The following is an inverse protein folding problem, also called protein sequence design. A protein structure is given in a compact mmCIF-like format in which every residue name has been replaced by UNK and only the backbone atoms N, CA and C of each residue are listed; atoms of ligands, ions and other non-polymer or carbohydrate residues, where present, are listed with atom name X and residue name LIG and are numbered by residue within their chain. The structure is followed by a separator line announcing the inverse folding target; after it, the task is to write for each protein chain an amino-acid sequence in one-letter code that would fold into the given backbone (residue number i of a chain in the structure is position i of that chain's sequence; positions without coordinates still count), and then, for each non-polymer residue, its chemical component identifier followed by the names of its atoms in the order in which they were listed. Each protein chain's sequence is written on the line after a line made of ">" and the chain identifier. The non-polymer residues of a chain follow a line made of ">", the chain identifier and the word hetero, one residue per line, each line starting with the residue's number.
data_IF_221117570859
#
_entry.id   IF_221117570859
#
_cell.length_a   1.000
_cell.length_b   1.000
_cell.length_c   1.000
_cell.angle_alpha   90.00
_cell.angle_beta   90.00
_cell.angle_gamma   90.00
#
_symmetry.space_group_name_H-M   'P 1'
#
loop_
_entity.id
_entity.type
_entity.pdbx_description
1 polymer ?
#
# COMPACT_ATOMS: atom_id res chain seq x y z
N UNK A 1 15.49 -8.10 11.88
CA UNK A 1 13.93 -8.82 11.65
C UNK A 1 13.37 -8.14 10.04
N UNK A 2 12.50 -8.82 9.66
CA UNK A 2 11.87 -8.38 8.48
C UNK A 2 10.12 -8.05 8.89
N UNK A 3 10.28 -7.16 8.51
CA UNK A 3 8.90 -6.18 9.16
C UNK A 3 7.70 -5.75 7.68
N UNK A 4 6.49 -5.89 7.73
CA UNK A 4 5.86 -5.40 6.80
C UNK A 4 4.90 -4.10 7.36
N UNK A 5 4.64 -3.13 6.73
CA UNK A 5 3.71 -2.47 6.77
C UNK A 5 2.71 -1.71 6.03
N UNK A 6 1.39 -2.05 6.18
CA UNK A 6 0.16 -1.70 5.81
C UNK A 6 0.44 0.22 5.38
N UNK A 7 0.95 0.76 4.18
CA UNK A 7 1.14 1.72 4.17
C UNK A 7 0.32 2.53 3.41
N UNK A 8 -0.57 2.16 2.43
CA UNK A 8 -2.15 2.57 2.15
C UNK A 8 -2.75 3.85 2.75
N UNK A 9 -2.48 4.24 3.92
CA UNK A 9 -3.09 5.56 4.27
C UNK A 9 -2.24 6.45 3.64
N UNK A 10 -1.16 6.20 3.37
CA UNK A 10 -0.08 6.87 3.06
C UNK A 10 -0.22 7.54 1.08
N UNK A 11 -1.09 6.84 0.42
CA UNK A 11 -1.85 7.05 -0.63
C UNK A 11 -2.40 8.36 -0.92
N UNK A 12 -3.53 8.98 0.64
CA UNK A 12 -4.34 10.06 0.33
C UNK A 12 -3.78 11.00 1.91
N UNK A 13 -4.19 12.13 0.92
CA UNK A 13 -3.96 13.34 1.96
C UNK A 13 -3.77 12.98 3.43
N UNK A 14 -2.88 13.64 4.34
CA UNK A 14 -2.31 12.77 5.36
C UNK A 14 -3.19 13.30 6.85
N UNK A 15 -4.03 12.07 7.03
CA UNK A 15 -5.51 12.38 8.26
C UNK A 15 -4.18 11.67 9.61
N UNK A 16 -5.25 12.11 10.44
CA UNK A 16 -3.98 11.09 11.86
C UNK A 16 -3.60 9.86 11.57
N UNK A 17 -4.32 8.78 10.91
CA UNK A 17 -4.09 7.76 10.94
C UNK A 17 -2.69 7.58 9.36
N UNK A 18 -3.07 8.25 8.23
CA UNK A 18 -1.09 8.68 7.92
C UNK A 18 -0.34 9.36 8.64
N UNK A 19 -0.32 10.36 9.46
CA UNK A 19 0.74 11.08 10.34
C UNK A 19 1.45 9.73 10.87
N UNK A 20 0.22 8.82 12.20
CA UNK A 20 0.59 7.65 12.35
C UNK A 20 1.25 6.73 11.38
N UNK A 21 1.17 6.54 10.31
CA UNK A 21 1.98 5.36 9.48
C UNK A 21 3.11 5.70 8.96
N UNK A 22 3.06 7.32 9.21
CA UNK A 22 4.27 8.13 8.21
C UNK A 22 5.77 7.71 9.57
N UNK A 23 5.11 8.17 10.37
CA UNK A 23 6.03 7.82 11.92
C UNK A 23 6.40 6.66 11.88
N UNK A 24 5.89 6.03 12.38
CA UNK A 24 6.02 4.62 12.11
C UNK A 24 6.69 3.72 10.98
N UNK A 25 6.93 4.42 9.51
CA UNK A 25 7.61 4.21 8.78
C UNK A 25 8.95 4.84 8.68
N UNK A 26 8.70 5.73 9.33
CA UNK A 26 10.39 6.41 9.23
C UNK A 26 10.93 5.92 10.10
N UNK A 27 10.46 5.18 11.60
CA UNK A 27 10.99 4.68 12.55
C UNK A 27 11.75 3.60 12.19
N UNK A 28 10.95 2.52 11.56
CA UNK A 28 11.59 1.30 10.70
C UNK A 28 12.68 1.28 9.52
N UNK A 29 12.48 2.48 9.14
CA UNK A 29 14.18 2.83 8.27
C UNK A 29 15.12 3.26 8.69
N UNK A 30 14.44 4.06 9.94
CA UNK A 30 15.78 4.34 10.71
C UNK A 30 15.98 3.17 11.63
N UNK A 31 15.87 2.35 12.11
CA UNK A 31 16.65 0.79 12.65
C UNK A 31 17.44 -0.01 11.85
N UNK A 32 18.91 -0.29 12.00
CA UNK A 32 19.41 -1.26 11.83
C UNK A 32 19.01 -2.32 11.71
N UNK A 33 18.13 -2.85 12.43
CA UNK A 33 18.12 -4.58 12.67
C UNK A 33 16.66 -4.92 11.78
N UNK A 34 15.98 -3.72 11.32
CA UNK A 34 14.73 -4.07 11.20
C UNK A 34 14.74 -3.80 9.27
N UNK A 35 14.48 -4.83 8.50
CA UNK A 35 14.35 -4.56 7.11
C UNK A 35 12.56 -4.58 6.33
N UNK A 36 12.29 -3.17 6.26
CA UNK A 36 11.20 -2.76 6.34
C UNK A 36 10.52 -2.61 4.85
N UNK A 37 9.13 -3.46 4.70
CA UNK A 37 8.79 -3.48 3.32
C UNK A 37 7.30 -2.84 3.55
N UNK A 38 6.92 -2.43 2.44
CA UNK A 38 5.62 -1.71 2.74
C UNK A 38 4.48 -1.80 1.85
N UNK A 39 3.52 -2.16 1.98
CA UNK A 39 2.33 -2.83 1.10
C UNK A 39 1.03 -1.16 0.80
N UNK A 40 1.40 -0.87 -0.40
CA UNK A 40 0.32 0.62 -0.49
C UNK A 40 -1.02 0.04 -1.61
N UNK A 41 -2.01 -0.82 -1.26
CA UNK A 41 -2.71 -1.08 -1.78
C UNK A 41 -3.08 -2.53 -2.97
N UNK A 42 -1.79 -3.59 -2.50
CA UNK A 42 -1.70 -4.29 -3.83
C UNK A 42 -0.46 -4.29 -4.08
N UNK A 43 0.35 -3.21 -3.97
CA UNK A 43 1.77 -2.92 -4.80
C UNK A 43 2.67 -3.05 -3.12
N UNK A 44 4.00 -3.34 -3.85
CA UNK A 44 4.97 -3.94 -2.77
C UNK A 44 6.00 -2.95 -2.83
N UNK A 45 6.66 -2.26 -2.15
CA UNK A 45 7.90 -1.35 -2.22
C UNK A 45 8.70 -1.38 -0.98
N UNK A 46 10.18 -1.00 -1.02
CA UNK A 46 10.79 -1.10 0.09
C UNK A 46 10.93 0.06 0.01
N UNK A 47 10.66 1.08 -0.51
CA UNK A 47 10.48 2.62 -0.02
C UNK A 47 9.38 3.15 0.18
N UNK A 48 9.62 4.16 1.49
CA UNK A 48 8.51 4.78 1.95
C UNK A 48 8.27 6.02 1.26
N UNK A 49 7.19 6.51 0.53
CA UNK A 49 6.23 7.15 -0.82
C UNK A 49 6.22 8.43 0.42
N UNK A 50 7.01 9.36 0.29
CA UNK A 50 6.64 10.85 0.84
C UNK A 50 5.17 11.14 0.46
N UNK A 51 4.25 11.39 1.66
CA UNK A 51 3.15 12.38 1.16
C UNK A 51 3.49 13.23 0.29
N UNK A 52 2.71 13.17 -1.46
CA UNK A 52 3.49 13.82 -2.16
C UNK A 52 2.08 15.09 -2.10
N UNK A 53 2.49 16.43 -1.61
CA UNK A 53 1.77 17.38 -2.32
C UNK A 53 1.59 17.68 -3.59
N UNK A 54 1.64 16.75 -4.36
CA UNK A 54 1.87 16.73 -5.76
C UNK A 54 1.25 15.71 -6.32
N UNK A 55 -0.69 16.12 -6.34
CA UNK A 55 -1.10 14.94 -7.25
C UNK A 55 -0.87 15.51 -8.81
N UNK A 56 0.49 15.40 -9.33
CA UNK A 56 1.03 16.27 -10.01
C UNK A 56 1.73 15.22 -11.55
N UNK A 57 2.10 14.07 -11.18
CA UNK A 57 3.10 13.43 -11.88
C UNK A 57 2.32 11.87 -12.07
N UNK A 58 0.83 11.16 -11.93
CA UNK A 58 0.74 9.98 -12.39
C UNK A 58 1.19 10.25 -14.09
N UNK A 59 1.43 9.49 -15.13
CA UNK A 59 1.57 9.68 -16.23
C UNK A 59 0.17 9.27 -17.05
N UNK A 60 0.18 10.10 -18.05
CA UNK A 60 -1.11 10.29 -18.65
C UNK A 60 -1.38 8.74 -19.56
N UNK A 61 -1.06 8.16 -19.32
CA UNK A 61 -1.13 6.77 -20.15
C UNK A 61 -2.29 6.01 -18.93
N UNK A 62 -1.94 6.06 -17.45
CA UNK A 62 -2.35 5.25 -16.34
C UNK A 62 -3.81 5.55 -16.00
N UNK A 63 -3.92 6.79 -16.54
CA UNK A 63 -5.54 7.55 -16.10
C UNK A 63 -6.53 6.87 -17.76
N UNK A 64 -5.92 7.04 -18.68
CA UNK A 64 -6.45 6.76 -19.32
C UNK A 64 -6.82 4.84 -19.58
N UNK A 65 -5.90 3.74 -19.12
CA UNK A 65 -6.73 2.42 -18.91
C UNK A 65 -7.57 2.38 -17.62
N UNK A 66 -7.17 3.34 -16.66
CA UNK A 66 -8.11 3.16 -15.57
C UNK A 66 -9.68 3.83 -16.01
N UNK A 67 -9.70 4.43 -16.68
CA UNK A 67 -11.24 5.11 -17.25
C UNK A 67 -11.77 3.93 -18.29
N UNK A 68 -11.09 3.77 -18.48
CA UNK A 68 -11.96 1.98 -20.01
C UNK A 68 -12.22 1.46 -18.61
N UNK A 69 -11.43 0.57 -18.13
CA UNK A 69 -11.90 -0.47 -16.60
C UNK A 69 -13.05 0.26 -15.81
N UNK A 70 -13.13 1.05 -15.80
CA UNK A 70 -13.88 1.78 -14.99
C UNK A 70 -15.31 1.82 -15.37
N UNK A 71 -15.67 1.55 -17.13
CA UNK A 71 -17.14 2.07 -18.01
C UNK A 71 -17.45 0.14 -17.94
N UNK A 72 -16.30 -1.04 -17.78
CA UNK A 72 -16.72 -2.50 -18.02
C UNK A 72 -17.60 -2.99 -17.31
N UNK A 73 -16.82 -2.64 -15.68
CA UNK A 73 -17.42 -3.56 -14.58
C UNK A 73 -18.22 -3.12 -13.50
N UNK A 74 -19.30 -3.93 -13.25
CA UNK A 74 -20.31 -3.43 -12.03
C UNK A 74 -19.31 -2.92 -10.77
N UNK A 75 -19.79 -1.91 -10.28
CA UNK A 75 -18.80 -1.48 -9.14
C UNK A 75 -18.69 -2.80 -8.10
N UNK A 76 -20.19 -3.24 -7.64
CA UNK A 76 -19.81 -4.59 -6.42
C UNK A 76 -18.92 -5.78 -7.16
N UNK A 77 -18.67 -6.61 -7.98
CA UNK A 77 -17.90 -6.97 -8.58
C UNK A 77 -16.24 -6.85 -9.04
N UNK A 78 -15.80 -4.98 -8.94
CA UNK A 78 -14.80 -4.19 -8.92
C UNK A 78 -14.68 -4.47 -7.60
N UNK A 79 -15.33 -4.55 -6.69
CA UNK A 79 -14.54 -4.53 -5.26
C UNK A 79 -14.32 -5.83 -4.99
N UNK A 80 -15.12 -7.13 -4.73
CA UNK A 80 -14.66 -8.19 -5.00
C UNK A 80 -13.20 -8.40 -5.27
N UNK A 81 -13.47 -8.24 -6.71
CA UNK A 81 -12.22 -8.95 -7.64
C UNK A 81 -10.80 -7.69 -7.24
N UNK A 82 -11.23 -6.66 -6.65
CA UNK A 82 -9.88 -5.78 -6.30
C UNK A 82 -9.38 -6.09 -5.02
N UNK A 83 -10.20 -6.81 -4.15
CA UNK A 83 -9.93 -7.51 -2.73
C UNK A 83 -8.88 -8.82 -2.49
N UNK A 84 -9.73 -9.43 -3.62
CA UNK A 84 -9.38 -10.84 -4.18
C UNK A 84 -8.32 -10.33 -4.71
N UNK A 85 -7.38 -9.61 -5.38
CA UNK A 85 -6.25 -9.18 -6.14
C UNK A 85 -5.17 -9.12 -5.00
N UNK A 86 -5.95 -8.30 -4.32
CA UNK A 86 -4.63 -7.16 -2.58
C UNK A 86 -3.93 -8.36 -1.81
N UNK A 87 -5.21 -9.12 -1.41
CA UNK A 87 -5.00 -10.41 -0.50
C UNK A 87 -4.31 -11.41 -1.30
N UNK A 88 -4.25 -11.79 -2.70
CA UNK A 88 -3.16 -12.10 -3.24
C UNK A 88 -2.18 -11.78 -3.46
N UNK A 89 -1.80 -10.75 -3.70
CA UNK A 89 -0.24 -9.88 -3.52
C UNK A 89 -0.01 -9.79 -2.69
N UNK A 90 -1.04 -9.41 -1.17
CA UNK A 90 -0.36 -9.62 0.19
C UNK A 90 0.28 -10.99 -0.08
N UNK A 91 -0.44 -11.72 0.21
CA UNK A 91 -0.11 -13.41 1.03
C UNK A 91 1.32 -13.28 0.17
N UNK A 92 1.68 -13.13 -1.68
CA UNK A 92 2.53 -13.45 -2.30
C UNK A 92 3.99 -13.13 -1.75
N UNK A 93 3.39 -11.91 -1.39
CA UNK A 93 4.74 -10.52 -0.69
C UNK A 93 5.08 -10.74 0.40
N UNK A 94 4.11 -11.49 1.37
CA UNK A 94 4.80 -12.03 2.48
C UNK A 94 5.82 -13.22 2.03
N UNK A 95 5.35 -14.11 1.59
CA UNK A 95 6.33 -15.14 1.28
C UNK A 95 7.49 -14.52 0.70
N UNK A 96 7.43 -14.05 -0.47
CA UNK A 96 8.86 -13.42 -1.22
C UNK A 96 9.57 -12.84 -0.60
N UNK A 97 9.06 -11.79 0.45
CA UNK A 97 9.62 -11.12 1.52
C UNK A 97 9.85 -11.42 2.64
N UNK A 98 10.15 -13.01 2.99
CA UNK A 98 10.10 -13.89 4.03
C UNK A 98 9.67 -12.68 5.37
N UNK A 99 8.39 -11.91 5.12
CA UNK A 99 7.83 -11.32 6.34
C UNK A 99 7.53 -12.02 8.05
N UNK A 100 8.31 -11.52 8.70
CA UNK A 100 8.05 -12.01 10.15
C UNK A 100 7.35 -11.37 10.96
N UNK A 101 6.95 -9.82 10.97
CA UNK A 101 5.94 -9.07 11.25
C UNK A 101 4.76 -8.27 10.55
N UNK A 102 4.26 -8.46 10.57
CA UNK A 102 3.06 -7.04 9.98
C UNK A 102 2.82 -6.08 11.10
N UNK A 103 2.38 -5.26 10.51
CA UNK A 103 1.96 -4.10 11.27
C UNK A 103 0.82 -3.40 10.35
N UNK A 104 -1.06 -3.20 10.51
CA UNK A 104 -1.92 -2.78 10.26
C UNK A 104 -2.00 -1.81 11.16
N UNK A 105 -1.81 -0.59 10.88
CA UNK A 105 -2.44 0.76 11.19
C UNK A 105 -4.07 1.18 10.89
N UNK A 106 -4.72 0.29 9.91
CA UNK A 106 -6.10 1.19 9.45
C UNK A 106 -7.06 -0.19 9.99
N UNK A 107 -6.99 -1.22 10.35
CA UNK A 107 -8.13 -1.73 10.64
C UNK A 107 -8.05 -3.25 9.70
N UNK A 108 -7.42 -2.73 8.39
CA UNK A 108 -8.06 -3.38 7.62
C UNK A 108 -7.32 -4.63 7.29
N UNK A 109 -8.01 -5.88 7.89
CA UNK A 109 -7.62 -7.29 7.54
C UNK A 109 -7.17 -7.99 6.02
N UNK A 110 -6.12 -8.53 6.22
CA UNK A 110 -5.81 -8.85 4.54
C UNK A 110 -6.04 -10.39 4.55
#
# INVERSE_FOLDING_TARGET
>A
MRVALNATPLLSPLTGIGQYTYQVAKGLQNDPEVNPSYFYAGVWSDQVREASTNIGSMGATQQSFRSLIKKAIPDGARYRLSRAWRQRSFSKGCQANQIQVYHEPNFLTY
#
